data_IF_784525198508
#
_entry.id   IF_784525198508
#
_cell.length_a   1.000
_cell.length_b   1.000
_cell.length_c   1.000
_cell.angle_alpha   90.00
_cell.angle_beta   90.00
_cell.angle_gamma   90.00
#
_symmetry.space_group_name_H-M   'P 1'
#
loop_
_entity.id
_entity.type
_entity.pdbx_description
1 polymer ?
#
# COMPACT_ATOMS: atom_id res chain seq x y z
N UNK A 1 16.61 46.21 9.70
CA UNK A 1 16.28 46.04 8.47
C UNK A 1 16.90 44.91 7.76
N UNK A 2 18.31 44.78 8.48
CA UNK A 2 18.79 43.50 7.65
C UNK A 2 18.89 42.07 8.74
N UNK A 3 17.98 42.33 10.04
CA UNK A 3 17.83 40.86 10.29
C UNK A 3 16.45 39.97 10.19
N UNK A 4 15.93 40.97 9.32
CA UNK A 4 14.18 40.80 9.27
C UNK A 4 14.49 39.66 7.40
N UNK A 5 15.37 40.23 6.80
CA UNK A 5 15.87 39.61 5.59
C UNK A 5 16.44 38.10 5.64
N UNK A 6 17.49 38.19 6.83
CA UNK A 6 18.44 36.73 6.79
C UNK A 6 17.14 35.98 7.66
N UNK A 7 16.38 36.22 8.67
CA UNK A 7 15.56 35.09 8.74
C UNK A 7 14.25 34.45 8.40
N UNK A 8 14.22 35.30 7.11
CA UNK A 8 13.00 35.45 6.16
C UNK A 8 13.63 34.20 4.95
N UNK A 9 15.29 34.82 4.52
CA UNK A 9 15.89 33.56 3.61
C UNK A 9 16.40 32.32 4.18
N UNK A 10 16.39 32.32 5.39
CA UNK A 10 15.77 31.01 6.24
C UNK A 10 14.87 30.57 6.48
N UNK A 11 14.01 30.71 6.28
CA UNK A 11 12.75 30.12 6.36
C UNK A 11 12.38 29.51 4.78
N UNK A 12 12.82 30.54 4.12
CA UNK A 12 12.96 30.07 2.56
C UNK A 12 13.26 28.85 2.30
N UNK A 13 14.70 28.34 2.75
CA UNK A 13 15.47 27.63 2.57
C UNK A 13 15.21 26.62 2.96
N UNK A 14 14.69 26.37 4.46
CA UNK A 14 14.20 25.27 5.17
C UNK A 14 12.97 24.45 4.18
N UNK A 15 12.13 25.61 4.19
CA UNK A 15 10.68 24.82 3.43
C UNK A 15 11.14 24.53 2.25
N UNK A 16 12.43 25.42 0.97
CA UNK A 16 12.68 24.52 -0.13
C UNK A 16 13.33 23.20 0.20
N UNK A 17 14.14 23.05 0.90
CA UNK A 17 14.74 21.89 1.77
C UNK A 17 13.74 20.49 1.48
N UNK A 18 12.27 20.78 2.66
CA UNK A 18 11.68 20.05 2.96
C UNK A 18 10.72 19.61 1.70
N UNK A 19 10.64 20.31 0.95
CA UNK A 19 10.07 20.70 -0.63
C UNK A 19 10.91 19.55 -1.61
N UNK A 20 12.41 19.63 -1.13
CA UNK A 20 12.88 19.17 -2.11
C UNK A 20 13.00 17.30 -1.27
N UNK A 21 13.32 17.35 0.20
CA UNK A 21 13.00 16.40 0.61
C UNK A 21 11.77 15.76 0.42
N UNK A 22 10.64 16.04 0.06
CA UNK A 22 9.73 15.12 -0.38
C UNK A 22 9.57 14.87 -1.83
N UNK A 23 10.63 15.58 -2.90
CA UNK A 23 10.38 15.02 -3.87
C UNK A 23 11.59 14.27 -4.13
N UNK A 24 11.38 13.47 -3.36
CA UNK A 24 11.70 11.98 -3.47
C UNK A 24 11.24 11.12 -3.79
N UNK A 25 11.37 10.87 -4.97
CA UNK A 25 10.40 9.47 -5.36
C UNK A 25 8.70 9.16 -5.10
N UNK A 26 8.01 10.31 -5.42
CA UNK A 26 6.73 10.11 -5.55
C UNK A 26 6.20 9.16 -6.37
N UNK A 27 6.24 7.59 -6.37
CA UNK A 27 5.47 6.87 -7.37
C UNK A 27 3.93 6.92 -6.22
N UNK A 28 3.41 7.89 -6.66
CA UNK A 28 2.07 8.39 -5.67
C UNK A 28 0.94 7.40 -6.26
N UNK A 29 1.14 6.13 -6.08
CA UNK A 29 -0.07 5.09 -6.01
C UNK A 29 -0.84 5.21 -4.92
N UNK A 30 -1.75 5.49 -4.99
CA UNK A 30 -2.75 5.78 -3.78
C UNK A 30 -3.63 4.13 -4.18
N UNK A 31 -4.23 3.76 -3.32
CA UNK A 31 -5.06 2.77 -3.55
C UNK A 31 -6.44 2.68 -2.09
N UNK A 32 -7.91 3.30 -2.92
CA UNK A 32 -8.79 3.34 -1.82
C UNK A 32 -9.67 2.31 -1.60
N UNK A 33 -9.48 1.63 -0.19
CA UNK A 33 -10.01 0.39 0.45
C UNK A 33 -9.35 -0.36 0.38
N UNK A 34 -9.17 -1.17 1.88
CA UNK A 34 -8.29 -2.03 2.35
C UNK A 34 -8.93 -3.40 2.56
N UNK A 35 -9.71 -3.73 1.34
CA UNK A 35 -10.47 -4.98 1.08
C UNK A 35 -9.44 -5.52 0.35
N UNK A 36 -9.83 -7.59 0.11
CA UNK A 36 -9.01 -8.40 -0.37
C UNK A 36 -8.62 -7.41 -1.82
N UNK A 37 -9.46 -6.77 -2.95
CA UNK A 37 -8.73 -6.73 -3.93
C UNK A 37 -7.41 -5.62 -3.84
N UNK A 38 -7.85 -4.10 -2.39
CA UNK A 38 -7.04 -3.86 -2.58
C UNK A 38 -5.41 -3.98 -1.59
N UNK A 39 -5.79 -4.74 -0.96
CA UNK A 39 -4.23 -5.15 -0.17
C UNK A 39 -3.64 -6.70 -1.59
N UNK A 40 -4.22 -6.92 -1.98
CA UNK A 40 -3.65 -7.77 -3.36
C UNK A 40 -2.81 -6.96 -4.53
N UNK A 41 -3.62 -5.50 -4.59
CA UNK A 41 -3.12 -4.80 -5.31
C UNK A 41 -1.93 -4.28 -4.74
N UNK A 42 -1.81 -3.70 -3.25
CA UNK A 42 -0.51 -3.48 -3.09
C UNK A 42 0.42 -4.29 -3.00
N UNK A 43 0.03 -5.73 -2.80
CA UNK A 43 1.42 -6.89 -2.82
C UNK A 43 2.00 -7.15 -4.19
N UNK A 44 1.08 -7.11 -5.27
CA UNK A 44 1.31 -6.90 -6.24
C UNK A 44 2.14 -5.94 -7.10
N UNK A 45 2.18 -4.71 -6.79
CA UNK A 45 3.17 -3.44 -6.92
C UNK A 45 4.58 -3.10 -6.34
N UNK A 46 4.05 -3.91 -4.80
CA UNK A 46 5.18 -3.42 -3.97
C UNK A 46 6.12 -5.07 -4.83
N UNK A 47 5.54 -5.98 -5.25
CA UNK A 47 7.13 -7.21 -5.52
C UNK A 47 6.79 -6.29 -7.16
N UNK A 48 6.87 -5.29 -7.75
CA UNK A 48 7.57 -4.80 -9.11
C UNK A 48 8.05 -3.69 -8.43
N UNK A 49 8.54 -3.64 -7.48
CA UNK A 49 9.07 -2.66 -6.78
C UNK A 49 8.97 -0.99 -6.52
N UNK A 50 7.07 -0.98 -6.66
CA UNK A 50 6.56 -0.04 -6.35
C UNK A 50 6.16 0.04 -4.91
N UNK A 51 5.88 1.83 -4.10
CA UNK A 51 5.75 1.92 -3.11
C UNK A 51 3.91 2.72 -2.64
N UNK A 52 2.98 1.46 -3.24
CA UNK A 52 2.09 1.89 -3.31
C UNK A 52 1.18 2.76 -1.53
N UNK A 53 -0.05 3.58 -1.37
CA UNK A 53 -0.31 3.99 -0.14
C UNK A 53 -2.05 3.26 -0.53
N UNK A 54 -1.96 2.62 0.77
CA UNK A 54 -3.82 1.90 1.02
C UNK A 54 -3.91 3.07 1.59
N UNK A 55 -5.63 3.16 1.82
CA UNK A 55 -6.40 4.02 2.64
C UNK A 55 -7.66 3.11 2.21
N UNK A 56 -7.80 3.61 4.23
CA UNK A 56 -9.21 2.63 4.82
C UNK A 56 -9.97 3.13 5.29
N UNK A 57 -11.34 3.62 4.67
CA UNK A 57 -12.10 4.42 5.66
C UNK A 57 -12.69 4.05 7.20
N UNK A 58 -12.59 2.49 7.15
CA UNK A 58 -12.43 1.71 8.47
C UNK A 58 -11.42 2.03 9.39
N UNK A 59 -11.24 2.47 10.52
CA UNK A 59 -10.91 1.99 12.05
C UNK A 59 -9.74 0.95 12.42
N UNK A 60 -10.80 0.04 11.86
CA UNK A 60 -10.13 -1.07 12.21
C UNK A 60 -10.35 -2.22 10.66
N UNK A 61 -10.24 -3.39 10.81
CA UNK A 61 -10.44 -4.28 9.99
C UNK A 61 -11.75 -5.25 10.34
N UNK A 62 -13.27 -5.02 10.12
CA UNK A 62 -14.39 -5.50 10.17
C UNK A 62 -14.29 -6.64 9.23
N UNK A 63 -14.79 -7.83 9.94
CA UNK A 63 -15.01 -9.40 9.90
C UNK A 63 -16.29 -9.26 9.32
N UNK A 64 -17.35 -9.18 8.65
CA UNK A 64 -18.47 -8.68 8.65
C UNK A 64 -19.34 -10.24 8.55
N UNK A 65 -18.29 -11.14 8.75
CA UNK A 65 -18.95 -13.01 9.10
C UNK A 65 -19.49 -13.09 8.00
N UNK A 66 -18.90 -13.17 6.59
CA UNK A 66 -18.64 -13.09 5.19
C UNK A 66 -18.25 -14.58 5.14
N UNK A 67 -18.87 -15.38 3.80
CA UNK A 67 -17.80 -16.60 3.60
C UNK A 67 -17.65 -16.09 1.95
N UNK A 68 -16.69 -16.37 1.63
CA UNK A 68 -16.20 -16.41 -0.04
C UNK A 68 -15.96 -18.33 -0.25
N UNK A 69 -16.24 -18.56 -1.61
CA UNK A 69 -15.43 -19.93 -1.97
C UNK A 69 -14.77 -19.51 -2.93
N UNK A 70 -13.21 -20.04 -3.17
CA UNK A 70 -12.24 -19.71 -3.59
C UNK A 70 -12.17 -20.69 -5.05
N UNK A 71 -12.22 -19.86 -6.56
CA UNK A 71 -12.24 -20.92 -7.57
C UNK A 71 -10.48 -21.35 -7.66
N UNK A 72 -10.77 -21.91 -8.64
CA UNK A 72 -9.11 -22.58 -8.95
C UNK A 72 -7.75 -21.29 -10.01
N UNK A 73 -8.72 -20.28 -10.75
CA UNK A 73 -8.18 -19.10 -10.52
C UNK A 73 -7.63 -18.25 -9.85
N UNK A 74 -8.36 -17.98 -8.78
CA UNK A 74 -8.22 -17.55 -7.05
C UNK A 74 -6.95 -17.94 -6.39
N UNK A 75 -7.21 -18.96 -6.70
CA UNK A 75 -5.95 -19.83 -5.66
C UNK A 75 -4.83 -20.02 -6.23
N UNK A 76 -4.58 -19.78 -7.80
CA UNK A 76 -3.50 -19.54 -8.54
C UNK A 76 -3.15 -18.05 -8.11
N UNK A 77 -3.90 -16.81 -8.46
CA UNK A 77 -3.76 -15.50 -7.59
C UNK A 77 -3.24 -15.56 -6.70
N UNK A 78 -3.53 -15.95 -5.34
CA UNK A 78 -3.13 -16.43 -3.67
C UNK A 78 -1.72 -16.78 -3.82
N UNK A 79 -1.16 -17.69 -4.27
CA UNK A 79 0.05 -18.37 -4.71
C UNK A 79 0.73 -17.19 -5.40
N UNK A 80 0.39 -16.04 -6.75
CA UNK A 80 1.14 -15.68 -7.56
C UNK A 80 1.58 -14.06 -6.37
N UNK A 81 0.70 -14.07 -5.80
CA UNK A 81 0.64 -12.64 -4.70
C UNK A 81 1.66 -13.39 -3.49
N UNK A 82 1.97 -14.73 -3.22
CA UNK A 82 2.66 -15.63 -2.27
C UNK A 82 2.36 -15.76 -0.80
N UNK A 83 0.47 -15.32 -0.99
CA UNK A 83 -0.10 -15.69 0.28
C UNK A 83 -1.05 -17.05 0.69
N UNK A 84 -0.82 -17.89 -0.52
CA UNK A 84 -1.66 -19.09 -0.53
C UNK A 84 -1.00 -19.66 0.86
N UNK A 85 -0.19 -20.07 1.20
CA UNK A 85 0.64 -20.58 2.19
C UNK A 85 -0.05 -20.58 3.42
N UNK A 86 -0.54 -19.40 3.59
CA UNK A 86 -1.72 -19.15 5.11
C UNK A 86 -2.99 -19.96 4.98
N UNK A 87 -3.26 -20.11 3.83
CA UNK A 87 -4.76 -20.98 3.65
C UNK A 87 -4.47 -22.73 3.44
N UNK A 88 -3.45 -22.91 2.75
CA UNK A 88 -2.99 -24.56 3.07
C UNK A 88 -3.09 -25.35 4.40
N UNK A 89 -3.23 -24.93 5.74
CA UNK A 89 -3.46 -25.82 6.80
C UNK A 89 -4.91 -26.10 7.06
N UNK A 90 -5.42 -25.20 6.33
CA UNK A 90 -6.99 -25.17 6.55
C UNK A 90 -7.89 -25.81 5.32
N UNK A 91 -7.06 -25.78 4.00
CA UNK A 91 -7.65 -25.80 2.88
C UNK A 91 -6.98 -26.97 2.14
N UNK A 92 -7.51 -28.13 1.27
CA UNK A 92 -6.61 -28.48 0.81
C UNK A 92 -6.05 -27.76 -0.99
N UNK A 93 -4.69 -27.71 -1.11
CA UNK A 93 -4.55 -27.06 -2.25
C UNK A 93 -5.44 -27.57 -3.33
N UNK A 94 -5.53 -26.93 -4.38
CA UNK A 94 -5.85 -27.16 -5.43
C UNK A 94 -5.02 -27.71 -6.62
N UNK A 95 -4.91 -28.85 -6.61
CA UNK A 95 -4.19 -29.46 -7.62
C UNK A 95 -5.44 -29.48 -8.83
N UNK A 96 -4.86 -28.98 -9.87
CA UNK A 96 -5.43 -28.65 -11.07
C UNK A 96 -4.28 -28.42 -12.18
#
# INVERSE_FOLDING_TARGET
>A
MSEKKAEKQTLERDLDVQREMMEGEYQEIVIVGGGIAGLATSIALRRMGLQPLVLEGSKELRVTGAAISLAPNAWRALETLGVAHKLTPFYAPLNT
#
